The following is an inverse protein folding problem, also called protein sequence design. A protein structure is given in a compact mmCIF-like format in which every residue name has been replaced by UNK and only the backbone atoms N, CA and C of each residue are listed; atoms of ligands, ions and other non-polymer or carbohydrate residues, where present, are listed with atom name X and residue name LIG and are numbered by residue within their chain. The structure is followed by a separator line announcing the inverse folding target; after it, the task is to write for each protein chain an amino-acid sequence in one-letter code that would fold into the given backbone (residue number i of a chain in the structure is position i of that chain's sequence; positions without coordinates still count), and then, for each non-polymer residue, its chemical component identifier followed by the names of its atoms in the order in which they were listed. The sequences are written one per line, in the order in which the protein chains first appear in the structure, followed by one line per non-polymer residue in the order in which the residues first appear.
data_IF_368217354781
#
_entry.id   IF_368217354781
#
_cell.length_a   1.000
_cell.length_b   1.000
_cell.length_c   1.000
_cell.angle_alpha   90.00
_cell.angle_beta   90.00
_cell.angle_gamma   90.00
#
_symmetry.space_group_name_H-M   'P 1'
#
loop_
_entity.id
_entity.type
_entity.pdbx_description
1 polymer ?
#
# COMPACT_ATOMS: atom_id res chain seq x y z
N UNK A 1 11.08 -2.67 -5.95
CA UNK A 1 12.00 -3.96 -5.48
C UNK A 1 11.73 -3.74 -3.75
N UNK A 2 10.77 -3.94 -3.33
CA UNK A 2 11.12 -3.75 -1.95
C UNK A 2 11.65 -4.17 -0.72
N UNK A 3 12.15 -5.31 -1.81
CA UNK A 3 12.79 -6.19 -0.48
C UNK A 3 14.93 -5.96 -1.17
N UNK A 4 15.13 -4.70 -1.86
CA UNK A 4 16.14 -4.55 -2.49
C UNK A 4 17.03 -5.79 -3.22
N UNK A 5 16.57 -6.95 -3.39
CA UNK A 5 17.14 -8.45 -4.15
C UNK A 5 17.38 -7.86 -5.44
N UNK A 6 16.65 -7.15 -6.03
CA UNK A 6 16.81 -7.04 -7.89
C UNK A 6 17.50 -6.05 -7.69
N UNK A 7 19.00 -6.56 -8.63
CA UNK A 7 19.81 -5.34 -9.42
C UNK A 7 18.74 -4.30 -10.50
N UNK A 8 18.99 -3.20 -9.97
CA UNK A 8 17.83 -2.33 -10.94
C UNK A 8 18.55 -1.83 -12.12
N UNK A 9 18.08 -1.88 -12.90
CA UNK A 9 18.29 -1.58 -14.77
C UNK A 9 19.00 -0.12 -14.66
N UNK A 10 20.24 0.44 -14.87
CA UNK A 10 20.65 1.46 -15.27
C UNK A 10 19.78 2.18 -15.88
N UNK A 11 19.14 3.67 -15.97
CA UNK A 11 18.03 4.95 -16.28
C UNK A 11 19.13 5.77 -16.61
N UNK A 12 19.38 6.11 -18.00
CA UNK A 12 20.36 6.73 -18.55
C UNK A 12 20.31 8.77 -18.11
N UNK A 13 18.50 8.37 -18.37
CA UNK A 13 17.67 9.68 -17.82
C UNK A 13 17.71 10.36 -16.54
N UNK A 14 18.54 9.20 -15.47
CA UNK A 14 18.76 9.47 -14.03
C UNK A 14 20.22 10.23 -13.54
N UNK A 15 21.28 9.95 -14.95
CA UNK A 15 22.65 10.53 -14.89
C UNK A 15 22.94 12.27 -14.73
N UNK A 16 23.47 12.63 -14.00
CA UNK A 16 24.34 13.65 -14.12
C UNK A 16 23.97 14.42 -15.36
N UNK A 17 24.78 13.42 -16.10
CA UNK A 17 25.58 14.30 -17.70
C UNK A 17 24.07 14.15 -18.75
N UNK A 18 22.31 13.49 -18.64
CA UNK A 18 21.55 13.64 -18.90
C UNK A 18 20.87 15.07 -18.62
N UNK A 19 21.23 15.79 -17.65
CA UNK A 19 20.77 17.23 -17.17
C UNK A 19 21.62 18.05 -16.89
N UNK A 20 22.81 17.99 -17.98
CA UNK A 20 23.82 18.61 -18.37
C UNK A 20 24.46 19.00 -17.11
N UNK A 21 24.68 18.50 -15.77
CA UNK A 21 24.95 18.80 -14.40
C UNK A 21 26.67 17.48 -14.61
N UNK A 22 27.23 17.92 -13.44
CA UNK A 22 28.89 17.38 -12.96
C UNK A 22 28.52 16.94 -11.82
N UNK A 23 29.82 15.99 -11.36
CA UNK A 23 30.40 16.31 -10.09
C UNK A 23 30.36 17.39 -9.53
N UNK A 24 31.03 18.35 -10.19
CA UNK A 24 31.71 19.91 -9.94
C UNK A 24 30.20 20.49 -9.17
N UNK A 25 28.88 20.40 -9.70
CA UNK A 25 27.69 20.77 -9.20
C UNK A 25 27.10 20.75 -8.26
N UNK A 26 27.65 19.17 -7.52
CA UNK A 26 27.36 18.74 -6.38
C UNK A 26 26.98 19.88 -5.18
N UNK A 27 27.99 20.44 -5.19
CA UNK A 27 28.00 21.21 -3.57
C UNK A 27 27.45 22.41 -4.01
N UNK A 28 26.88 22.78 -5.36
CA UNK A 28 26.30 24.09 -5.55
C UNK A 28 24.47 23.95 -4.77
N UNK A 29 24.04 25.52 -4.61
CA UNK A 29 23.02 25.54 -4.02
C UNK A 29 22.03 25.70 -5.06
N UNK A 30 21.00 25.05 -5.59
CA UNK A 30 19.78 25.27 -6.54
C UNK A 30 18.57 25.92 -5.20
N UNK A 31 17.60 26.35 -6.17
CA UNK A 31 16.23 26.60 -5.65
C UNK A 31 15.24 25.54 -5.31
N UNK A 32 14.65 24.94 -4.87
CA UNK A 32 13.96 23.96 -4.61
C UNK A 32 12.49 24.02 -5.33
N UNK A 33 12.24 25.08 -5.58
CA UNK A 33 10.63 25.73 -6.14
C UNK A 33 10.47 24.30 -6.94
N UNK A 34 8.83 23.42 -6.77
CA UNK A 34 8.20 22.70 -7.21
C UNK A 34 8.99 21.13 -6.50
N UNK A 35 10.20 21.04 -5.60
CA UNK A 35 10.21 19.81 -4.98
C UNK A 35 10.09 20.45 -3.44
N UNK A 36 8.81 19.97 -2.51
CA UNK A 36 8.91 20.46 -1.19
C UNK A 36 10.21 20.30 -0.20
N UNK A 37 11.05 20.80 -0.25
CA UNK A 37 12.74 20.56 1.05
C UNK A 37 11.90 21.87 1.73
N UNK A 38 12.68 21.78 2.86
CA UNK A 38 11.82 22.94 4.13
C UNK A 38 12.88 23.99 3.96
N UNK A 39 14.05 24.27 3.36
CA UNK A 39 13.74 26.13 3.34
C UNK A 39 14.33 26.41 1.62
N UNK A 40 13.61 25.88 0.47
CA UNK A 40 13.36 26.24 -0.32
C UNK A 40 14.38 26.50 -1.16
N UNK A 41 15.74 25.91 -0.63
CA UNK A 41 16.84 25.95 -1.42
C UNK A 41 17.94 24.55 -0.94
N UNK A 42 18.36 24.45 -1.70
CA UNK A 42 19.72 22.93 -1.31
C UNK A 42 20.71 22.51 -2.05
N UNK A 43 21.42 22.21 -1.50
CA UNK A 43 22.73 21.36 -2.52
C UNK A 43 22.07 20.58 -3.48
N UNK A 44 22.54 20.38 -4.34
CA UNK A 44 22.23 19.36 -5.50
C UNK A 44 22.32 18.27 -4.92
N UNK A 45 23.68 17.78 -4.57
CA UNK A 45 24.01 16.03 -3.88
C UNK A 45 22.28 15.90 -2.67
N UNK A 46 22.38 16.90 -1.78
CA UNK A 46 21.04 16.70 -1.24
C UNK A 46 19.77 16.62 -1.59
N UNK A 47 19.21 17.29 -2.57
CA UNK A 47 18.43 17.34 -3.76
C UNK A 47 18.10 15.95 -4.23
N UNK A 48 19.32 15.39 -4.65
CA UNK A 48 18.95 14.07 -5.56
C UNK A 48 19.36 13.28 -4.29
N UNK A 49 19.51 13.26 -3.19
CA UNK A 49 19.36 12.09 -1.87
C UNK A 49 18.11 12.17 -1.69
N UNK A 50 17.23 13.47 -1.34
CA UNK A 50 15.67 13.05 -1.01
C UNK A 50 14.63 13.02 -2.38
N UNK A 51 15.15 12.89 -3.50
CA UNK A 51 14.39 12.51 -4.68
C UNK A 51 14.88 11.11 -4.94
N UNK A 52 15.85 10.72 -4.51
CA UNK A 52 16.62 9.06 -4.77
C UNK A 52 15.25 8.41 -3.48
N UNK A 53 15.33 9.10 -2.16
CA UNK A 53 15.01 8.46 -1.18
C UNK A 53 13.05 8.09 -1.58
N UNK A 54 12.83 9.27 -1.71
CA UNK A 54 11.18 9.57 -2.01
C UNK A 54 10.53 8.91 -3.40
N UNK A 55 11.20 8.71 -4.49
CA UNK A 55 10.79 7.81 -5.94
C UNK A 55 11.76 6.76 -6.55
N UNK A 56 12.97 6.60 -5.70
CA UNK A 56 13.46 5.37 -6.03
C UNK A 56 13.87 4.80 -4.74
N UNK A 57 12.76 3.94 -4.13
CA UNK A 57 12.99 3.26 -2.82
C UNK A 57 12.22 2.29 -2.82
N UNK A 58 12.17 1.51 -2.14
CA UNK A 58 11.09 0.53 -1.99
C UNK A 58 9.26 0.87 -2.34
N UNK A 59 8.92 1.89 -2.22
CA UNK A 59 7.78 2.95 -2.75
C UNK A 59 7.30 3.34 -4.15
N UNK A 60 6.64 2.58 -5.22
CA UNK A 60 6.15 3.13 -6.13
C UNK A 60 4.92 4.03 -6.36
N UNK A 61 5.11 5.31 -7.15
CA UNK A 61 3.79 6.08 -6.56
C UNK A 61 3.44 6.50 -8.28
N UNK A 62 2.63 5.96 -8.49
CA UNK A 62 1.94 6.66 -10.00
C UNK A 62 0.87 7.44 -9.73
N UNK A 63 1.06 8.71 -10.42
CA UNK A 63 0.19 9.94 -9.89
C UNK A 63 0.67 11.23 -11.04
N UNK A 64 1.15 11.07 -11.71
CA UNK A 64 1.45 11.88 -13.16
C UNK A 64 -0.01 11.84 -13.85
N UNK A 65 -0.57 10.95 -13.77
CA UNK A 65 -1.90 11.22 -14.47
C UNK A 65 -3.20 12.02 -13.85
N UNK A 66 -3.06 12.29 -12.59
CA UNK A 66 -3.79 13.18 -12.00
C UNK A 66 -3.70 14.46 -12.94
N UNK A 67 -4.85 15.01 -13.62
CA UNK A 67 -4.95 16.23 -14.08
C UNK A 67 -5.47 17.57 -13.86
N UNK A 68 -6.15 17.23 -12.51
CA UNK A 68 -6.11 18.68 -11.10
C UNK A 68 -4.92 18.34 -10.65
N UNK A 69 -4.56 20.02 -10.61
CA UNK A 69 -3.12 20.60 -10.33
C UNK A 69 -3.52 20.82 -8.58
N UNK A 70 -3.72 20.74 -8.02
CA UNK A 70 -4.19 20.98 -6.51
C UNK A 70 -4.11 19.50 -5.76
N UNK A 71 -4.82 18.80 -6.81
CA UNK A 71 -4.78 17.18 -6.24
C UNK A 71 -3.18 16.92 -6.65
N UNK A 72 -2.66 16.66 -7.82
CA UNK A 72 -1.54 16.82 -7.89
C UNK A 72 0.03 17.22 -7.08
N UNK A 73 -0.63 18.47 -6.62
CA UNK A 73 0.61 19.13 -5.98
C UNK A 73 0.24 18.23 -4.54
N UNK A 74 -0.95 18.47 -4.09
CA UNK A 74 -1.40 17.51 -2.67
C UNK A 74 -0.65 16.11 -2.98
N UNK A 75 -0.87 15.13 -3.12
CA UNK A 75 0.02 13.92 -3.65
C UNK A 75 1.57 14.02 -3.65
N UNK A 76 1.98 14.79 -4.37
CA UNK A 76 3.27 15.11 -4.36
C UNK A 76 4.06 15.44 -3.15
N UNK A 77 3.21 16.67 -1.92
CA UNK A 77 3.71 16.86 -1.13
C UNK A 77 3.81 15.98 0.35
N UNK A 78 2.47 15.27 -0.32
CA UNK A 78 2.66 13.68 0.37
C UNK A 78 3.62 13.02 0.83
N UNK A 79 3.75 12.81 -0.77
CA UNK A 79 5.56 11.67 -0.82
C UNK A 79 6.76 12.29 -0.29
N UNK A 80 7.19 13.85 -0.66
CA UNK A 80 8.15 14.23 -0.79
C UNK A 80 8.18 15.04 0.76
N UNK A 81 7.55 15.39 1.59
CA UNK A 81 7.38 15.95 3.11
C UNK A 81 7.98 14.27 3.56
N UNK A 82 7.41 13.29 3.85
CA UNK A 82 7.88 11.86 4.07
C UNK A 82 8.81 11.16 3.74
N UNK A 83 9.36 12.24 1.85
CA UNK A 83 10.45 10.58 1.51
C UNK A 83 9.74 9.63 1.12
N UNK A 84 8.81 9.23 0.99
CA UNK A 84 7.66 8.21 1.00
C UNK A 84 8.20 7.29 1.96
N UNK A 85 8.93 8.02 3.24
CA UNK A 85 9.13 6.97 4.68
C UNK A 85 8.10 7.07 5.65
N UNK A 86 7.05 6.91 5.70
CA UNK A 86 5.94 6.84 6.60
C UNK A 86 7.04 6.34 8.39
N UNK A 87 6.84 7.65 9.14
CA UNK A 87 7.28 7.32 10.32
C UNK A 87 6.30 6.56 11.21
N UNK A 88 6.42 5.19 11.01
CA UNK A 88 5.26 4.49 12.09
C UNK A 88 6.02 4.54 13.98
N UNK A 89 5.08 5.12 14.42
CA UNK A 89 5.29 4.18 15.91
C UNK A 89 5.23 3.08 16.25
N UNK A 90 6.23 2.54 17.14
CA UNK A 90 6.22 0.79 17.51
C UNK A 90 4.33 0.30 17.39
N UNK A 91 3.65 0.94 17.85
CA UNK A 91 2.21 0.33 18.33
C UNK A 91 1.49 0.38 16.58
N UNK A 92 1.83 1.51 16.33
CA UNK A 92 1.44 1.31 14.32
C UNK A 92 1.98 0.12 13.99
N UNK A 93 3.28 0.24 13.98
CA UNK A 93 4.19 -1.10 13.29
C UNK A 93 3.52 -2.60 13.94
N UNK A 94 3.96 -3.00 15.32
CA UNK A 94 2.83 -4.01 15.88
C UNK A 94 1.26 -3.98 15.48
N UNK A 95 0.53 -2.81 15.10
CA UNK A 95 -1.09 -3.40 14.59
C UNK A 95 -0.80 -3.88 13.10
N UNK A 96 0.18 -3.10 12.26
CA UNK A 96 -0.06 -3.42 11.06
C UNK A 96 0.36 -5.04 10.98
N UNK A 97 1.58 -5.28 11.54
CA UNK A 97 2.13 -6.94 11.83
C UNK A 97 0.90 -7.95 12.30
N UNK A 98 0.45 -7.24 12.92
CA UNK A 98 -1.05 -8.29 13.12
C UNK A 98 -2.13 -8.55 12.44
N UNK A 99 -2.22 -7.54 11.36
CA UNK A 99 -3.28 -7.86 10.84
C UNK A 99 -2.76 -7.86 9.53
N UNK A 100 -1.20 -8.26 8.89
CA UNK A 100 -0.72 -8.81 8.28
C UNK A 100 -0.72 -10.70 8.72
N UNK A 101 -0.27 -11.22 9.98
CA UNK A 101 -0.59 -11.68 10.39
C UNK A 101 -1.79 -12.76 10.31
N UNK A 102 -2.75 -12.21 10.37
CA UNK A 102 -3.96 -12.69 10.64
C UNK A 102 -4.70 -12.91 8.68
N UNK A 103 -4.13 -11.79 8.29
CA UNK A 103 -4.48 -12.19 6.78
C UNK A 103 -3.86 -13.87 6.05
N UNK A 104 -2.57 -13.18 6.34
CA UNK A 104 -1.60 -15.15 6.04
C UNK A 104 -1.84 -16.20 6.61
N UNK A 105 -2.45 -16.40 7.99
CA UNK A 105 -2.78 -16.85 8.90
C UNK A 105 -4.33 -17.89 8.34
N UNK A 106 -4.88 -16.90 8.07
CA UNK A 106 -6.61 -17.22 7.09
C UNK A 106 -6.07 -18.18 6.06
N UNK A 107 -5.39 -17.80 5.22
CA UNK A 107 -4.93 -18.09 3.60
C UNK A 107 -3.95 -19.27 3.53
N UNK A 108 -3.38 -19.64 4.86
CA UNK A 108 -2.82 -21.10 5.11
C UNK A 108 -3.70 -21.45 6.22
N UNK A 109 -4.28 -21.86 6.32
CA UNK A 109 -5.73 -22.24 7.23
C UNK A 109 -6.38 -22.88 6.30
N UNK A 110 -7.06 -22.41 5.36
CA UNK A 110 -7.81 -22.46 4.11
C UNK A 110 -7.14 -23.07 3.14
N UNK A 111 -5.55 -22.94 2.62
CA UNK A 111 -4.67 -23.85 2.18
C UNK A 111 -5.03 -25.03 2.15
N UNK A 112 -4.45 -25.42 3.68
CA UNK A 112 -4.21 -26.61 4.58
C UNK A 112 -5.65 -27.30 4.39
N UNK A 113 -6.49 -26.90 4.97
CA UNK A 113 -7.96 -27.93 5.41
C UNK A 113 -8.76 -28.00 4.06
N UNK A 114 -9.13 -26.78 2.90
CA UNK A 114 -9.46 -27.46 1.56
C UNK A 114 -8.83 -26.99 0.58
N UNK A 115 -7.96 -27.98 0.19
CA UNK A 115 -7.05 -28.25 -0.93
C UNK A 115 -7.93 -28.41 -2.02
N UNK A 116 -7.36 -27.58 -3.48
CA UNK A 116 -8.62 -27.84 -4.61
C UNK A 116 -9.60 -27.13 -4.83
N UNK A 117 -9.86 -26.13 -3.43
CA UNK A 117 -11.15 -25.74 -3.49
C UNK A 117 -11.00 -24.16 -3.84
N UNK A 118 -11.72 -23.49 -4.37
CA UNK A 118 -11.76 -22.32 -5.20
C UNK A 118 -11.88 -20.71 -3.65
N UNK A 119 -10.57 -20.75 -3.30
CA UNK A 119 -10.06 -19.52 -1.86
C UNK A 119 -10.71 -18.66 -2.71
N UNK A 120 -9.77 -17.99 -3.65
CA UNK A 120 -9.97 -16.74 -4.06
C UNK A 120 -8.44 -15.95 -3.54
N UNK A 121 -7.62 -16.53 -3.06
CA UNK A 121 -6.57 -16.17 -1.97
C UNK A 121 -6.21 -14.85 -2.32
N UNK A 122 -5.24 -14.22 -1.17
CA UNK A 122 -4.74 -12.76 -1.15
C UNK A 122 -3.31 -13.33 -1.37
N UNK A 123 -2.67 -13.89 -1.90
CA UNK A 123 -1.43 -14.52 -1.34
C UNK A 123 -0.14 -13.17 -2.06
N UNK A 124 0.61 -12.72 -2.14
CA UNK A 124 1.26 -11.35 -2.27
C UNK A 124 0.35 -10.43 -2.11
N UNK A 125 -0.93 -10.15 -1.93
CA UNK A 125 -2.21 -8.73 -1.29
C UNK A 125 -1.94 -8.77 -0.30
N UNK A 126 -1.13 -9.32 0.79
CA UNK A 126 -2.01 -9.18 2.28
C UNK A 126 -1.73 -8.15 2.98
N UNK A 127 -1.19 -6.51 2.40
CA UNK A 127 -1.13 -5.59 2.70
C UNK A 127 -2.39 -4.94 2.61
N UNK A 128 -3.51 -5.18 1.44
CA UNK A 128 -5.01 -5.38 1.43
C UNK A 128 -5.61 -4.56 3.16
N UNK A 129 -5.43 -5.99 3.59
CA UNK A 129 -6.09 -5.62 5.11
C UNK A 129 -5.54 -4.94 6.02
N UNK A 130 -4.25 -4.40 6.49
CA UNK A 130 -3.98 -3.43 7.56
C UNK A 130 -4.09 -1.93 6.37
N UNK A 131 -4.30 -2.01 5.01
CA UNK A 131 -4.74 -1.16 4.17
C UNK A 131 -6.42 -0.37 4.27
N UNK A 132 -6.90 -1.39 4.22
CA UNK A 132 -8.56 -1.15 4.48
C UNK A 132 -9.08 -0.77 5.79
N UNK A 133 -8.49 -1.36 6.90
CA UNK A 133 -8.45 -1.25 8.23
C UNK A 133 -8.37 0.46 8.52
N UNK A 134 -6.77 0.77 8.02
CA UNK A 134 -6.59 2.27 8.11
C UNK A 134 -7.90 2.95 7.50
N UNK A 135 -7.81 2.95 6.30
CA UNK A 135 -9.16 3.46 5.39
C UNK A 135 -10.09 3.63 6.24
N UNK A 136 -10.79 2.68 6.80
CA UNK A 136 -12.22 2.81 7.21
C UNK A 136 -12.18 3.35 8.69
N UNK A 137 -11.10 3.39 9.14
CA UNK A 137 -10.99 4.06 10.35
C UNK A 137 -10.94 5.68 10.30
N UNK A 138 -10.22 5.65 9.17
CA UNK A 138 -9.77 7.28 9.37
C UNK A 138 -11.44 7.72 8.35
N UNK A 139 -12.24 7.27 7.60
CA UNK A 139 -13.23 7.69 7.14
C UNK A 139 -14.17 8.08 7.81
N UNK A 140 -14.28 6.58 9.37
CA UNK A 140 -15.12 6.85 10.89
C UNK A 140 -14.54 8.34 11.29
N UNK A 141 -13.11 8.49 11.77
CA UNK A 141 -12.86 9.47 12.52
C UNK A 141 -13.08 10.79 11.18
N UNK A 142 -13.23 10.98 10.00
CA UNK A 142 -13.87 12.09 9.54
C UNK A 142 -15.51 12.50 9.42
N UNK A 143 -15.94 11.60 10.04
CA UNK A 143 -17.63 11.67 9.77
C UNK A 143 -18.34 10.11 8.75
N UNK A 144 -17.61 9.81 7.78
CA UNK A 144 -18.35 8.89 6.98
C UNK A 144 -19.05 7.82 7.82
N UNK A 145 -20.30 8.03 7.80
CA UNK A 145 -21.34 7.23 8.41
C UNK A 145 -21.63 5.42 7.55
N UNK A 146 -21.17 5.62 6.59
CA UNK A 146 -21.49 4.73 5.46
C UNK A 146 -20.59 4.35 4.41
N UNK A 147 -19.84 3.23 4.49
CA UNK A 147 -19.10 2.72 2.97
C UNK A 147 -19.55 1.57 2.51
N UNK A 148 -19.45 1.57 1.11
CA UNK A 148 -19.56 0.75 -0.12
C UNK A 148 -18.42 -0.05 -0.07
N UNK A 149 -18.43 -1.10 -0.03
CA UNK A 149 -17.16 -2.61 -0.65
C UNK A 149 -17.81 -2.71 -2.14
N UNK A 150 -16.73 -2.31 -2.79
CA UNK A 150 -17.18 -3.85 -4.28
C UNK A 150 -15.54 -3.87 -4.67
N UNK A 151 -15.88 -5.13 -5.12
CA UNK A 151 -14.39 -6.31 -4.84
C UNK A 151 -14.72 -7.14 -6.16
N UNK A 152 -13.64 -7.55 -7.06
CA UNK A 152 -13.89 -8.85 -7.68
C UNK A 152 -13.82 -9.69 -6.66
N UNK A 153 -13.44 -10.78 -6.61
CA UNK A 153 -13.21 -12.15 -6.04
C UNK A 153 -11.67 -12.33 -4.98
N UNK A 154 -10.77 -11.78 -5.70
CA UNK A 154 -9.45 -12.04 -4.78
C UNK A 154 -9.53 -11.57 -3.38
N UNK A 155 -9.09 -12.22 -2.79
CA UNK A 155 -8.98 -11.45 -1.63
C UNK A 155 -10.50 -11.71 -0.63
N UNK A 156 -11.45 -11.71 -1.06
CA UNK A 156 -12.56 -11.45 -0.60
C UNK A 156 -12.69 -12.27 0.72
N UNK A 157 -12.64 -13.02 0.75
CA UNK A 157 -12.90 -14.28 1.98
C UNK A 157 -11.86 -13.41 3.37
N UNK A 158 -10.65 -13.31 3.18
CA UNK A 158 -10.34 -12.35 3.54
C UNK A 158 -10.62 -11.22 4.13
N UNK A 159 -11.25 -9.77 3.20
CA UNK A 159 -11.81 -8.94 3.38
C UNK A 159 -12.79 -9.12 4.76
N UNK A 160 -14.29 -10.02 4.41
CA UNK A 160 -15.41 -10.78 4.96
C UNK A 160 -14.66 -10.81 6.13
N UNK A 161 -13.82 -11.97 6.34
CA UNK A 161 -13.25 -11.97 7.99
C UNK A 161 -12.55 -11.09 8.57
N UNK A 162 -11.60 -10.23 8.25
CA UNK A 162 -10.48 -9.30 9.14
C UNK A 162 -10.82 -8.13 8.87
N UNK A 163 -11.78 -7.84 7.81
CA UNK A 163 -12.17 -6.33 7.57
C UNK A 163 -13.79 -6.19 8.34
N UNK A 164 -14.72 -7.17 7.46
CA UNK A 164 -16.09 -6.98 7.76
C UNK A 164 -16.46 -7.63 8.98
N UNK A 165 -15.99 -8.28 9.76
CA UNK A 165 -16.04 -9.38 10.82
C UNK A 165 -16.86 -10.51 10.81
N UNK A 166 -17.27 -10.81 9.63
CA UNK A 166 -17.35 -12.34 9.56
C UNK A 166 -16.47 -13.59 10.23
N UNK A 167 -17.38 -14.02 11.16
CA UNK A 167 -17.44 -15.39 11.77
C UNK A 167 -16.36 -16.82 10.88
N UNK A 168 -15.09 -16.53 11.50
CA UNK A 168 -14.50 -18.10 10.29
C UNK A 168 -14.87 -19.08 10.24
N UNK A 169 -15.92 -19.19 11.56
CA UNK A 169 -16.67 -20.69 11.73
C UNK A 169 -17.83 -20.75 10.40
N UNK A 170 -18.55 -19.76 10.61
CA UNK A 170 -19.49 -19.65 9.63
C UNK A 170 -19.00 -19.53 7.98
N UNK A 171 -17.81 -19.21 7.91
CA UNK A 171 -17.15 -19.62 6.41
C UNK A 171 -16.50 -20.65 6.34
N UNK A 172 -16.48 -21.42 7.04
CA UNK A 172 -15.71 -23.05 7.29
C UNK A 172 -16.85 -24.18 7.26
N UNK A 173 -18.57 -23.81 7.80
CA UNK A 173 -19.31 -24.22 7.39
C UNK A 173 -19.85 -23.73 6.05
N UNK A 174 -19.59 -22.56 5.62
CA UNK A 174 -19.79 -22.80 4.49
C UNK A 174 -19.25 -24.00 3.48
N UNK A 175 -18.09 -23.82 3.53
CA UNK A 175 -17.03 -24.59 3.12
C UNK A 175 -17.38 -25.83 2.96
N UNK A 176 -17.84 -26.08 4.43
CA UNK A 176 -18.34 -27.81 4.44
C UNK A 176 -19.38 -28.28 4.30
N UNK A 177 -20.11 -27.23 3.57
CA UNK A 177 -21.76 -27.56 2.85
C UNK A 177 -22.90 -27.00 3.95
N UNK A 178 -22.89 -27.10 4.90
CA UNK A 178 -23.67 -26.92 6.28
C UNK A 178 -24.12 -25.67 6.46
N UNK A 179 -24.84 -25.23 5.36
CA UNK A 179 -25.53 -23.86 5.40
C UNK A 179 -27.03 -23.78 5.57
N UNK A 180 -27.19 -23.67 6.58
CA UNK A 180 -28.56 -23.55 6.81
C UNK A 180 -29.36 -21.74 5.90
N UNK A 181 -30.25 -22.23 5.18
CA UNK A 181 -31.24 -21.73 4.29
C UNK A 181 -31.39 -20.05 4.27
N UNK A 182 -30.82 -20.03 6.29
CA UNK A 182 -31.48 -18.51 6.81
C UNK A 182 -30.20 -17.56 6.70
N UNK A 183 -29.31 -17.43 5.97
CA UNK A 183 -28.01 -16.61 5.99
C UNK A 183 -27.90 -16.29 4.78
N UNK A 184 -28.08 -15.68 4.10
CA UNK A 184 -28.10 -14.74 2.78
C UNK A 184 -27.24 -16.26 2.13
N UNK A 185 -27.21 -15.88 0.73
CA UNK A 185 -26.53 -16.71 -0.20
C UNK A 185 -24.76 -16.20 -0.39
N UNK A 186 -24.61 -17.23 0.56
CA UNK A 186 -22.77 -17.06 0.69
C UNK A 186 -22.19 -17.63 -0.79
N UNK A 187 -21.71 -16.69 -1.20
CA UNK A 187 -21.11 -16.68 -2.73
C UNK A 187 -19.77 -17.28 -2.49
N UNK A 188 -19.65 -18.01 -1.47
CA UNK A 188 -18.40 -19.15 -1.16
C UNK A 188 -18.28 -20.51 -2.22
N UNK A 189 -19.75 -20.94 -3.19
CA UNK A 189 -19.23 -22.22 -4.10
C UNK A 189 -19.09 -21.61 -5.61
N UNK A 190 -17.69 -21.43 -5.75
CA UNK A 190 -17.50 -20.90 -7.23
C UNK A 190 -15.84 -21.56 -6.80
#
# INVERSE_FOLDING_TARGET
DPLGIMERPHMPNLDLGFHHLSDADLEESFQTSGFHYEDGVAKLSDLIAALESTYCSSIGAEYLHIVDPAELQWVQQRLEVSRSNPNYSSEQKKAILERLTAADGLEKYLQRRYPGTKRFGLEGGESLIPMLHELLQRLGSHGVLESVISMAHRGRLNVLVNILGKNPGDLFDEFEGNVTQEKGSGDVKY
#
